data_IF_576122768309
#
_entry.id   IF_576122768309
#
_cell.length_a   1.000
_cell.length_b   1.000
_cell.length_c   1.000
_cell.angle_alpha   90.00
_cell.angle_beta   90.00
_cell.angle_gamma   90.00
#
_symmetry.space_group_name_H-M   'P 1'
#
loop_
_entity.id
_entity.type
_entity.pdbx_description
1 polymer ?
#
# COMPACT_ATOMS: atom_id res chain seq x y z
N UNK A 1 -6.36 7.36 -26.03
CA UNK A 1 -6.19 8.26 -26.19
C UNK A 1 -6.45 8.75 -25.16
N UNK A 2 -5.21 9.31 -23.93
CA UNK A 2 -5.71 9.91 -22.96
C UNK A 2 -5.54 11.34 -23.32
N UNK A 3 -6.44 12.66 -23.25
CA UNK A 3 -6.46 14.15 -23.03
C UNK A 3 -5.46 14.28 -22.34
N UNK A 4 -4.48 14.74 -22.58
CA UNK A 4 -3.12 15.29 -21.79
C UNK A 4 -3.84 16.26 -21.01
N UNK A 5 -4.76 16.87 -20.45
CA UNK A 5 -5.01 17.66 -19.84
C UNK A 5 -3.77 18.86 -19.43
N UNK A 6 -4.23 19.80 -19.97
CA UNK A 6 -3.17 21.22 -19.55
C UNK A 6 -2.40 21.02 -18.23
N UNK A 7 -1.17 20.76 -17.81
CA UNK A 7 -0.38 20.78 -16.12
C UNK A 7 -1.31 22.27 -15.89
N UNK A 8 -2.21 22.76 -15.22
CA UNK A 8 -2.65 23.87 -14.38
C UNK A 8 -2.09 24.17 -13.41
N UNK A 9 -0.97 25.09 -13.76
CA UNK A 9 -0.41 25.81 -12.06
C UNK A 9 -1.40 26.87 -11.80
N UNK A 10 -2.44 26.78 -10.54
CA UNK A 10 -2.62 27.28 -10.40
C UNK A 10 -1.86 28.06 -8.43
N UNK A 11 -1.89 29.21 -9.02
CA UNK A 11 -1.24 30.64 -7.67
C UNK A 11 -2.26 30.89 -7.05
N UNK A 12 -2.02 30.64 -5.56
CA UNK A 12 -3.39 31.34 -4.29
C UNK A 12 -2.56 32.36 -4.03
N UNK A 13 -2.94 32.86 -2.81
CA UNK A 13 -2.35 33.76 -1.55
C UNK A 13 -2.88 33.06 -0.31
N UNK A 14 -2.61 32.39 0.39
CA UNK A 14 -2.71 32.09 1.64
C UNK A 14 -3.09 33.10 2.53
N UNK A 15 -4.23 33.22 3.34
CA UNK A 15 -4.30 33.86 4.43
C UNK A 15 -3.49 33.56 5.94
N UNK A 16 -2.36 34.01 6.41
CA UNK A 16 -1.39 33.38 6.98
C UNK A 16 -1.73 33.76 8.13
N UNK A 17 -2.08 33.09 9.12
CA UNK A 17 -1.78 33.23 10.77
C UNK A 17 -0.37 32.93 11.17
N UNK A 18 0.01 34.09 12.42
CA UNK A 18 1.73 34.36 12.86
C UNK A 18 2.03 33.15 13.28
N UNK A 19 2.40 32.17 12.69
CA UNK A 19 3.16 30.96 12.90
C UNK A 19 4.49 31.50 13.30
N UNK A 20 5.17 30.70 14.27
CA UNK A 20 6.80 30.84 14.03
C UNK A 20 7.96 29.80 12.78
N UNK A 21 8.56 30.91 12.08
CA UNK A 21 9.27 30.35 10.53
C UNK A 21 10.25 29.60 11.26
N UNK A 22 10.27 27.85 10.79
CA UNK A 22 11.51 27.52 10.60
C UNK A 22 12.64 28.06 10.08
N UNK A 23 13.29 28.59 10.10
CA UNK A 23 14.46 29.29 9.77
C UNK A 23 15.77 28.18 9.86
N UNK A 24 16.03 27.99 8.52
CA UNK A 24 17.71 27.45 8.40
C UNK A 24 19.18 28.20 8.26
N UNK A 25 19.95 27.86 8.62
CA UNK A 25 20.87 28.60 9.40
C UNK A 25 21.55 29.76 7.68
N UNK A 26 20.96 31.01 8.02
CA UNK A 26 21.35 32.09 7.08
C UNK A 26 19.95 32.70 6.32
N UNK A 27 18.49 31.81 6.84
CA UNK A 27 17.80 33.17 7.44
C UNK A 27 16.78 32.82 5.86
N UNK A 28 17.00 32.07 4.78
CA UNK A 28 16.14 31.37 3.71
C UNK A 28 15.13 30.83 4.70
N UNK A 29 14.16 30.41 3.64
CA UNK A 29 12.84 30.19 4.04
C UNK A 29 12.67 28.62 3.48
N UNK A 30 12.32 27.42 4.59
CA UNK A 30 12.52 26.31 3.94
C UNK A 30 11.29 25.61 3.09
N UNK A 31 11.73 25.46 2.25
CA UNK A 31 10.54 24.45 0.79
C UNK A 31 9.71 23.66 1.27
N UNK A 32 8.29 23.64 1.60
CA UNK A 32 7.39 23.10 2.23
C UNK A 32 6.75 22.06 1.12
N UNK A 33 6.62 21.11 1.11
CA UNK A 33 5.75 20.53 0.02
C UNK A 33 4.83 19.48 0.70
N UNK A 34 3.46 19.57 0.25
CA UNK A 34 1.76 18.67 0.68
C UNK A 34 1.66 18.20 -0.73
N UNK A 35 2.18 16.84 -0.46
CA UNK A 35 1.59 15.68 -1.87
C UNK A 35 0.58 14.64 -1.23
N UNK A 36 -0.68 15.06 -2.25
CA UNK A 36 -1.98 14.03 -2.53
C UNK A 36 -1.35 12.98 -3.16
N UNK A 37 -1.16 12.09 -2.90
CA UNK A 37 -1.18 11.21 -4.22
C UNK A 37 -2.46 10.45 -4.73
N UNK A 38 -1.79 10.19 -5.79
CA UNK A 38 -3.46 10.17 -6.95
C UNK A 38 -3.62 8.56 -6.24
N UNK A 39 -5.33 8.37 -6.71
CA UNK A 39 -6.23 7.25 -6.65
C UNK A 39 -6.19 6.94 -8.14
N UNK A 40 -5.89 5.46 -8.36
CA UNK A 40 -5.84 4.79 -9.41
C UNK A 40 -7.30 5.06 -10.14
N UNK A 41 -8.36 5.14 -9.77
CA UNK A 41 -10.16 5.61 -10.65
C UNK A 41 -10.81 5.74 -10.00
N UNK A 42 -11.50 6.63 -10.08
CA UNK A 42 -13.10 6.48 -9.60
C UNK A 42 -13.99 5.74 -9.79
N UNK A 43 -15.27 5.33 -9.14
CA UNK A 43 -16.67 4.53 -10.05
C UNK A 43 -16.62 5.14 -11.43
N UNK A 44 -16.32 6.27 -11.56
CA UNK A 44 -16.80 6.99 -12.76
C UNK A 44 -15.41 6.89 -14.13
N UNK A 45 -14.43 6.46 -13.83
CA UNK A 45 -13.39 6.08 -14.34
C UNK A 45 -12.48 7.55 -14.53
N UNK A 46 -12.35 8.19 -13.77
CA UNK A 46 -11.90 9.68 -14.14
C UNK A 46 -10.70 9.49 -12.72
N UNK A 47 -9.25 10.02 -13.82
CA UNK A 47 -8.33 9.78 -13.10
C UNK A 47 -7.68 11.35 -12.03
N UNK A 48 -7.79 11.00 -10.68
CA UNK A 48 -6.79 11.68 -10.36
C UNK A 48 -5.57 12.07 -10.41
N UNK A 49 -4.64 13.02 -10.43
CA UNK A 49 -3.36 13.00 -10.64
C UNK A 49 -2.85 12.96 -9.26
N UNK A 50 -0.95 12.95 -9.19
CA UNK A 50 -0.91 13.04 -7.99
C UNK A 50 -0.77 14.37 -7.76
N UNK A 51 -0.73 15.33 -6.69
CA UNK A 51 -1.23 16.96 -6.25
C UNK A 51 -0.01 17.11 -6.08
N UNK A 52 0.59 17.64 -5.87
CA UNK A 52 2.06 18.57 -5.01
C UNK A 52 2.08 20.17 -4.74
N UNK A 53 1.25 20.35 -3.77
CA UNK A 53 1.02 21.56 -3.29
C UNK A 53 2.86 22.24 -3.03
N UNK A 54 2.96 23.39 -3.30
CA UNK A 54 4.60 24.10 -3.04
C UNK A 54 4.55 25.10 -2.34
N UNK A 55 5.15 25.21 -1.53
CA UNK A 55 4.96 26.97 -0.84
C UNK A 55 6.59 27.15 -0.70
N UNK A 56 7.20 28.22 -1.38
CA UNK A 56 8.13 28.44 -1.63
C UNK A 56 8.38 30.23 -1.26
N UNK A 57 9.33 30.42 -0.59
CA UNK A 57 9.32 32.16 -0.27
C UNK A 57 7.47 32.51 0.86
N UNK A 58 8.16 34.20 1.03
CA UNK A 58 6.87 34.30 2.03
C UNK A 58 5.28 33.79 2.32
N UNK A 59 5.35 33.56 0.84
CA UNK A 59 3.59 33.04 0.56
C UNK A 59 3.35 32.75 -0.71
N UNK A 60 4.44 32.06 -1.38
CA UNK A 60 3.84 31.98 -2.76
C UNK A 60 3.80 30.10 -2.77
N UNK A 61 2.26 30.19 -2.97
CA UNK A 61 1.51 29.04 -2.92
C UNK A 61 1.53 28.72 -4.59
N UNK A 62 2.50 27.46 -5.19
CA UNK A 62 2.19 26.87 -6.31
C UNK A 62 1.16 25.05 -6.25
N UNK A 63 0.63 24.84 -6.96
CA UNK A 63 0.43 23.58 -7.22
C UNK A 63 0.82 22.51 -8.61
N UNK A 64 1.10 21.83 -8.49
CA UNK A 64 1.25 20.85 -9.76
C UNK A 64 0.73 19.68 -9.96
N UNK A 65 -0.14 19.11 -10.60
CA UNK A 65 -0.55 17.97 -11.10
C UNK A 65 0.34 16.68 -11.98
N UNK A 66 0.91 15.46 -11.02
CA UNK A 66 1.46 14.82 -12.02
C UNK A 66 0.89 13.84 -12.80
N UNK A 67 0.33 13.66 -13.69
CA UNK A 67 -0.76 12.91 -14.44
C UNK A 67 -0.16 11.28 -14.09
N UNK A 68 1.05 10.69 -14.08
CA UNK A 68 1.49 9.12 -13.64
C UNK A 68 2.75 9.02 -13.28
N UNK A 69 2.94 7.91 -12.95
CA UNK A 69 4.05 7.15 -12.58
C UNK A 69 5.56 7.94 -12.81
N UNK A 70 5.45 8.38 -14.54
CA UNK A 70 6.54 9.13 -14.91
C UNK A 70 6.64 10.45 -14.55
N UNK A 71 5.56 11.02 -14.11
CA UNK A 71 5.47 12.65 -13.88
C UNK A 71 6.44 12.67 -12.26
N UNK A 72 5.41 11.65 -11.73
CA UNK A 72 5.66 11.44 -10.55
C UNK A 72 7.57 10.89 -10.24
N UNK A 73 8.20 10.43 -11.36
CA UNK A 73 9.40 10.48 -11.12
C UNK A 73 10.54 11.67 -11.61
N UNK A 74 9.74 11.81 -12.65
CA UNK A 74 10.58 13.48 -13.28
C UNK A 74 10.28 14.33 -11.89
N UNK A 75 9.56 14.55 -11.39
CA UNK A 75 9.10 15.16 -10.22
C UNK A 75 10.64 15.18 -9.09
N UNK A 76 10.62 13.37 -8.60
CA UNK A 76 11.54 13.30 -7.77
C UNK A 76 12.77 13.73 -8.04
N UNK A 77 13.16 13.76 -9.68
CA UNK A 77 14.40 13.50 -10.21
C UNK A 77 14.71 15.48 -10.82
N UNK A 78 13.77 16.11 -9.92
CA UNK A 78 14.11 17.79 -10.28
C UNK A 78 14.13 18.09 -11.38
N UNK A 79 13.55 17.38 -12.75
CA UNK A 79 13.07 17.46 -14.12
C UNK A 79 11.17 17.09 -14.62
N UNK A 80 10.56 17.61 -13.47
CA UNK A 80 9.51 17.91 -13.83
C UNK A 80 9.00 18.79 -14.87
N UNK A 81 8.34 19.16 -15.97
CA UNK A 81 8.33 20.39 -16.70
C UNK A 81 7.22 21.34 -16.19
N UNK A 82 7.62 22.56 -15.88
CA UNK A 82 6.53 23.15 -15.76
C UNK A 82 5.92 24.64 -16.19
N UNK A 83 6.91 25.29 -17.59
CA UNK A 83 6.81 25.51 -18.56
C UNK A 83 6.86 24.40 -19.40
N UNK A 84 6.64 24.97 -20.98
CA UNK A 84 6.57 24.81 -22.47
C UNK A 84 7.16 25.91 -23.76
N UNK A 85 7.66 25.54 -24.07
CA UNK A 85 7.97 27.43 -25.19
C UNK A 85 8.01 26.07 -26.60
N UNK A 86 7.69 26.83 -27.37
CA UNK A 86 7.71 26.65 -29.34
C UNK A 86 9.17 26.12 -28.94
N UNK A 87 9.21 24.76 -29.91
CA UNK A 87 10.55 24.66 -30.16
C UNK A 87 11.38 25.47 -31.72
N UNK A 88 12.21 25.86 -31.52
CA UNK A 88 13.21 26.92 -32.15
C UNK A 88 13.64 26.19 -33.15
N UNK A 89 13.89 26.89 -34.65
CA UNK A 89 14.42 26.60 -36.23
C UNK A 89 15.73 26.02 -35.79
N UNK A 90 16.07 24.53 -35.74
CA UNK A 90 17.35 23.85 -35.76
C UNK A 90 17.91 23.41 -34.32
N UNK A 91 16.66 23.89 -33.64
CA UNK A 91 16.91 23.02 -32.25
C UNK A 91 17.05 21.80 -31.86
N UNK A 92 18.00 20.80 -31.29
CA UNK A 92 18.14 19.46 -30.98
C UNK A 92 17.45 19.01 -30.54
N UNK A 93 16.49 18.25 -30.69
CA UNK A 93 15.65 17.19 -29.37
C UNK A 93 16.23 16.63 -28.69
N UNK A 94 17.73 16.29 -28.90
CA UNK A 94 18.58 15.33 -27.84
C UNK A 94 18.79 15.74 -26.52
N UNK A 95 18.81 17.42 -26.53
CA UNK A 95 18.79 17.83 -25.24
C UNK A 95 17.44 17.70 -24.12
N UNK A 96 16.11 17.10 -24.70
CA UNK A 96 15.18 16.87 -23.74
C UNK A 96 14.64 15.77 -23.86
N UNK A 97 14.61 15.22 -22.50
CA UNK A 97 13.47 13.94 -22.47
C UNK A 97 12.72 13.71 -23.24
N UNK A 98 12.36 12.42 -24.26
CA UNK A 98 11.68 12.28 -25.47
C UNK A 98 10.40 12.17 -24.36
N UNK A 99 9.81 12.03 -23.51
CA UNK A 99 8.34 12.08 -22.91
C UNK A 99 8.01 13.23 -22.81
N UNK A 100 8.68 14.15 -22.91
CA UNK A 100 9.15 16.00 -22.49
C UNK A 100 8.12 16.26 -23.35
N UNK A 101 8.63 15.93 -24.77
CA UNK A 101 8.31 16.80 -26.35
C UNK A 101 7.01 16.83 -26.60
N UNK A 102 6.46 17.71 -26.87
CA UNK A 102 5.09 17.60 -27.09
C UNK A 102 5.01 17.52 -28.00
N UNK A 103 4.23 17.06 -28.74
CA UNK A 103 3.56 16.62 -30.46
C UNK A 103 2.75 16.58 -30.95
N UNK A 104 2.84 17.24 -32.12
CA UNK A 104 1.04 17.81 -32.76
C UNK A 104 1.01 17.50 -33.57
N UNK A 105 -0.49 17.13 -34.93
CA UNK A 105 -0.68 16.43 -35.53
C UNK A 105 -0.23 17.58 -36.69
N UNK A 106 0.67 17.10 -38.04
CA UNK A 106 1.33 17.88 -39.26
C UNK A 106 -0.03 18.75 -39.13
N UNK A 107 0.31 20.41 -39.60
CA UNK A 107 -1.01 21.53 -40.35
C UNK A 107 -1.49 21.07 -41.54
N UNK A 108 -2.44 20.98 -41.69
CA UNK A 108 -2.61 21.20 -43.20
C UNK A 108 -1.88 21.71 -43.96
N UNK A 109 -1.65 21.06 -45.26
CA UNK A 109 -0.31 21.68 -45.89
C UNK A 109 1.03 21.11 -45.58
N UNK A 110 0.92 20.64 -44.12
CA UNK A 110 2.73 20.70 -44.21
C UNK A 110 2.69 18.82 -44.49
N UNK A 111 3.80 19.08 -45.54
CA UNK A 111 4.45 18.08 -45.92
C UNK A 111 5.13 16.90 -45.07
N UNK A 112 4.61 15.46 -44.33
CA UNK A 112 5.68 15.29 -43.62
C UNK A 112 7.27 14.97 -43.99
N UNK A 113 7.11 14.72 -45.30
CA UNK A 113 8.64 14.49 -46.15
C UNK A 113 9.41 15.40 -46.19
N UNK A 114 9.27 16.53 -45.58
CA UNK A 114 10.08 18.03 -45.88
C UNK A 114 10.24 18.49 -44.13
N UNK A 115 9.47 17.67 -42.84
CA UNK A 115 10.31 18.26 -41.70
C UNK A 115 11.56 17.11 -41.71
N UNK A 116 12.14 17.77 -40.91
CA UNK A 116 13.25 17.22 -40.84
C UNK A 116 13.11 15.93 -39.62
N UNK A 117 13.76 14.61 -39.92
CA UNK A 117 13.53 13.11 -39.53
C UNK A 117 13.25 13.58 -37.89
N UNK A 118 14.37 14.09 -37.03
CA UNK A 118 14.48 13.88 -35.50
C UNK A 118 13.33 14.77 -35.02
N UNK A 119 12.28 15.75 -35.62
CA UNK A 119 11.29 16.26 -35.23
C UNK A 119 10.00 15.20 -35.15
N UNK A 120 9.93 14.56 -36.44
CA UNK A 120 9.02 13.28 -36.50
C UNK A 120 8.89 11.96 -35.31
N UNK A 121 7.81 12.23 -34.86
CA UNK A 121 7.37 10.85 -34.15
C UNK A 121 6.67 9.97 -34.40
N UNK A 122 7.06 8.90 -35.41
CA UNK A 122 6.26 7.72 -36.16
C UNK A 122 5.36 7.16 -35.03
N UNK A 123 3.57 7.56 -34.71
CA UNK A 123 3.38 6.46 -33.81
C UNK A 123 1.70 6.06 -35.02
N UNK A 124 2.46 4.54 -34.97
CA UNK A 124 1.77 3.37 -36.07
C UNK A 124 1.57 4.37 -37.46
N UNK A 125 0.60 4.36 -37.93
CA UNK A 125 0.29 4.91 -39.11
C UNK A 125 0.13 6.35 -39.49
N UNK A 126 0.35 6.98 -38.22
CA UNK A 126 0.46 9.03 -38.26
C UNK A 126 1.47 9.19 -37.57
N UNK A 127 2.07 10.16 -38.68
CA UNK A 127 3.65 11.32 -38.20
C UNK A 127 2.75 12.54 -37.15
N UNK A 128 3.62 12.56 -36.11
CA UNK A 128 3.62 13.55 -35.51
C UNK A 128 4.87 14.27 -35.36
N UNK A 129 4.71 16.18 -35.20
CA UNK A 129 5.63 16.74 -35.40
C UNK A 129 5.84 17.38 -33.79
N UNK A 130 7.05 17.15 -33.08
CA UNK A 130 7.88 17.78 -32.46
C UNK A 130 7.20 19.36 -32.36
N UNK A 131 6.08 19.88 -31.61
CA UNK A 131 6.06 21.35 -31.27
C UNK A 131 6.43 22.34 -30.09
N UNK A 132 6.37 21.48 -29.04
CA UNK A 132 7.02 22.25 -27.82
C UNK A 132 7.81 21.20 -26.81
N UNK A 133 8.39 22.26 -26.33
CA UNK A 133 9.91 21.30 -25.31
C UNK A 133 9.82 22.12 -23.81
N UNK A 134 10.17 21.46 -22.88
CA UNK A 134 10.23 22.29 -21.71
C UNK A 134 10.86 23.65 -22.08
N UNK A 135 10.72 24.48 -21.24
CA UNK A 135 11.08 25.78 -20.94
C UNK A 135 12.23 26.31 -19.18
N UNK A 136 10.92 25.07 -18.69
CA UNK A 136 11.46 25.56 -17.11
C UNK A 136 10.83 24.37 -16.35
N UNK A 137 11.79 23.68 -15.31
CA UNK A 137 11.66 22.81 -14.70
C UNK A 137 11.42 22.96 -13.60
N UNK A 138 10.44 22.02 -12.72
CA UNK A 138 10.49 22.58 -11.09
C UNK A 138 10.57 20.64 -10.58
N UNK A 139 10.63 20.25 -9.20
CA UNK A 139 10.55 18.93 -8.89
C UNK A 139 10.51 19.01 -7.29
N UNK A 140 11.38 18.15 -6.72
CA UNK A 140 12.52 18.01 -5.45
C UNK A 140 13.73 18.37 -5.75
N UNK A 141 13.59 19.51 -4.71
CA UNK A 141 15.17 20.23 -4.57
C UNK A 141 15.88 20.14 -3.28
N UNK A 142 17.06 20.55 -3.12
CA UNK A 142 17.70 20.48 -1.59
C UNK A 142 17.26 21.60 -0.48
N UNK A 143 17.27 20.56 0.30
CA UNK A 143 16.68 21.17 1.79
C UNK A 143 14.92 21.36 1.85
N UNK A 144 14.34 20.85 1.06
CA UNK A 144 12.89 20.69 0.83
C UNK A 144 12.53 19.92 1.94
N UNK A 145 11.60 20.46 2.66
CA UNK A 145 10.28 19.36 3.98
C UNK A 145 9.29 18.83 2.76
N UNK A 146 8.78 17.37 2.44
CA UNK A 146 7.92 16.74 1.81
C UNK A 146 7.33 15.98 2.63
N UNK A 147 6.28 16.41 2.55
CA UNK A 147 5.03 15.98 3.54
C UNK A 147 4.02 15.11 2.96
N UNK A 148 3.57 14.27 3.23
CA UNK A 148 2.68 12.82 2.81
C UNK A 148 1.90 12.12 3.95
N UNK A 149 0.48 11.72 3.34
CA UNK A 149 -0.20 10.47 4.19
C UNK A 149 0.41 8.93 4.33
N UNK A 150 0.49 8.57 5.73
CA UNK A 150 0.93 7.42 6.11
C UNK A 150 0.14 5.84 5.83
N UNK A 151 1.15 5.51 4.84
CA UNK A 151 0.58 4.26 4.40
C UNK A 151 -0.15 4.83 2.66
N UNK A 152 -0.48 3.23 1.98
CA UNK A 152 -1.36 3.42 0.86
C UNK A 152 -1.22 3.32 -0.33
N UNK A 153 -1.59 4.11 -1.60
CA UNK A 153 -1.09 3.67 -2.75
C UNK A 153 0.66 4.97 -2.89
N UNK A 154 1.00 5.66 -2.30
CA UNK A 154 1.92 6.90 -2.32
C UNK A 154 3.20 6.13 -1.75
N UNK A 155 3.62 4.89 -1.16
CA UNK A 155 4.62 4.04 -0.83
C UNK A 155 5.17 4.56 -1.41
N UNK A 156 5.42 3.76 -2.72
CA UNK A 156 6.29 4.07 -3.87
C UNK A 156 6.93 5.74 -4.18
N UNK A 157 6.37 6.38 -4.22
CA UNK A 157 6.57 7.79 -4.66
C UNK A 157 7.28 7.99 -3.38
N UNK A 158 6.65 7.73 -2.08
CA UNK A 158 7.68 8.07 -0.73
C UNK A 158 8.66 7.54 -0.29
N UNK A 159 8.91 6.42 -1.09
CA UNK A 159 10.05 5.65 -1.15
C UNK A 159 11.35 6.09 -2.22
N UNK A 160 11.10 6.70 -3.03
CA UNK A 160 11.62 7.34 -4.40
C UNK A 160 11.73 8.75 -3.52
N UNK A 161 11.29 9.45 -3.17
CA UNK A 161 11.43 10.90 -2.58
C UNK A 161 12.52 10.93 -1.51
N UNK A 162 12.37 10.17 -0.52
CA UNK A 162 13.37 9.79 0.49
C UNK A 162 14.62 9.28 0.47
N UNK A 163 14.72 8.37 -1.02
CA UNK A 163 15.80 7.81 -1.34
C UNK A 163 16.43 8.97 -2.26
N UNK A 164 15.98 9.63 -3.08
CA UNK A 164 16.30 11.43 -3.59
C UNK A 164 16.83 12.40 -2.33
N UNK A 165 16.06 12.55 -1.64
CA UNK A 165 15.84 13.24 -0.61
C UNK A 165 17.31 13.17 0.37
N UNK A 166 17.32 11.85 0.63
CA UNK A 166 18.83 11.82 1.71
C UNK A 166 20.31 12.16 0.36
N UNK A 167 20.04 11.40 -0.61
CA UNK A 167 20.92 12.44 -1.84
C UNK A 167 21.62 13.78 -1.69
N UNK A 168 20.24 14.30 -1.72
CA UNK A 168 20.06 16.45 -2.36
C UNK A 168 20.25 16.58 -0.68
N UNK A 169 19.56 16.17 0.74
CA UNK A 169 19.46 17.03 1.99
C UNK A 169 18.05 17.44 2.43
N UNK A 170 17.02 16.98 1.13
CA UNK A 170 15.42 16.62 1.11
C UNK A 170 14.88 15.92 2.41
N UNK A 171 14.17 16.20 3.25
CA UNK A 171 13.65 15.22 3.96
C UNK A 171 11.98 14.85 3.63
N UNK A 172 11.39 13.68 3.90
CA UNK A 172 10.12 12.85 3.69
C UNK A 172 9.64 12.46 4.74
N UNK A 173 8.83 13.36 5.21
CA UNK A 173 7.49 13.01 6.22
C UNK A 173 6.42 13.04 6.16
N UNK A 174 5.83 11.87 6.97
CA UNK A 174 4.27 11.32 6.88
C UNK A 174 3.32 11.95 8.17
N UNK A 175 2.58 11.93 7.60
CA UNK A 175 1.61 12.07 8.77
C UNK A 175 0.21 10.76 8.66
N UNK A 176 0.01 10.34 10.01
CA UNK A 176 -0.96 9.70 10.12
C UNK A 176 -2.51 9.80 9.96
N UNK A 177 -2.72 9.22 8.84
CA UNK A 177 -4.65 9.41 8.43
C UNK A 177 -5.59 10.26 9.17
N UNK A 178 -5.64 9.88 10.66
CA UNK A 178 -6.74 10.43 11.76
C UNK A 178 -6.22 11.72 11.86
N UNK A 179 -4.90 12.10 11.96
CA UNK A 179 -4.39 13.52 12.43
C UNK A 179 -4.80 14.56 11.27
N UNK A 180 -4.58 13.94 10.13
CA UNK A 180 -5.01 14.99 8.84
C UNK A 180 -6.27 15.24 8.70
N UNK A 181 -7.63 13.78 8.95
CA UNK A 181 -8.65 14.06 9.29
C UNK A 181 -9.24 15.37 9.85
N UNK A 182 -8.25 15.18 11.31
CA UNK A 182 -8.89 16.42 12.36
C UNK A 182 -8.35 17.46 12.03
N UNK A 183 -7.13 17.91 11.04
CA UNK A 183 -7.12 19.11 10.84
C UNK A 183 -7.71 19.61 9.22
N UNK A 184 -8.28 18.90 8.75
CA UNK A 184 -9.12 18.81 7.49
C UNK A 184 -10.25 19.34 7.85
N UNK A 185 -10.78 19.25 8.78
CA UNK A 185 -12.33 19.88 9.36
C UNK A 185 -13.17 19.71 8.19
N UNK A 186 -13.80 20.82 8.06
CA UNK A 186 -14.85 20.90 6.84
C UNK A 186 -14.34 21.19 5.47
N UNK A 187 -12.71 21.06 5.22
CA UNK A 187 -11.84 21.79 4.02
C UNK A 187 -12.26 19.67 2.98
N UNK A 188 -12.48 20.49 1.68
CA UNK A 188 -12.41 19.41 0.60
C UNK A 188 -11.37 18.16 0.74
N UNK A 189 -11.37 17.11 0.54
CA UNK A 189 -10.31 16.19 0.43
C UNK A 189 -9.41 16.57 -0.73
N UNK A 190 -9.53 17.13 -2.01
CA UNK A 190 -8.79 17.91 -3.13
C UNK A 190 -7.88 18.92 -2.27
N UNK A 191 -8.53 19.24 -1.51
CA UNK A 191 -7.39 20.83 -0.70
C UNK A 191 -6.36 19.82 0.24
N UNK A 192 -6.25 18.07 0.28
CA UNK A 192 -5.11 17.63 1.25
C UNK A 192 -3.52 17.92 1.11
N UNK A 193 -3.58 18.31 -0.35
CA UNK A 193 -2.05 19.03 -0.63
C UNK A 193 -1.34 20.23 0.04
N UNK A 194 -2.61 21.35 -0.15
CA UNK A 194 -2.25 22.42 0.84
C UNK A 194 -2.26 21.67 2.38
N UNK A 195 -3.39 21.47 2.83
CA UNK A 195 -3.39 20.99 4.62
C UNK A 195 -1.91 20.67 4.77
N UNK A 196 -1.78 19.77 3.67
CA UNK A 196 -0.32 19.07 4.54
C UNK A 196 1.42 19.75 4.40
N UNK A 197 1.11 20.74 3.45
CA UNK A 197 2.05 21.89 3.41
C UNK A 197 2.28 22.95 4.40
N UNK A 198 0.59 23.09 4.72
CA UNK A 198 0.09 23.72 6.26
C UNK A 198 1.05 23.32 7.48
N UNK A 199 0.19 22.02 7.54
CA UNK A 199 1.10 20.99 8.66
C UNK A 199 2.08 20.48 9.04
N UNK A 200 2.91 20.96 7.70
CA UNK A 200 4.46 20.28 8.00
C UNK A 200 5.17 21.43 8.86
N UNK A 201 4.58 23.17 7.85
CA UNK A 201 5.39 24.18 8.22
C UNK A 201 4.79 24.78 9.94
N UNK A 202 3.52 24.43 10.22
CA UNK A 202 3.10 24.93 11.48
C UNK A 202 3.41 24.06 12.82
N UNK A 203 3.21 22.76 12.34
CA UNK A 203 2.90 21.47 13.55
C UNK A 203 3.88 20.36 12.86
N UNK A 204 5.35 20.38 12.63
CA UNK A 204 6.09 19.36 11.87
C UNK A 204 6.28 17.88 12.68
N UNK A 205 5.74 18.36 15.03
CA UNK A 205 5.62 17.22 14.96
C UNK A 205 4.57 16.08 15.55
N UNK A 206 3.58 16.31 14.08
CA UNK A 206 2.66 15.46 13.75
C UNK A 206 3.54 14.61 13.04
N UNK A 207 4.52 14.62 12.70
CA UNK A 207 4.99 13.51 11.26
C UNK A 207 6.24 12.78 11.78
N UNK A 208 6.48 11.75 11.08
CA UNK A 208 7.51 10.89 10.69
C UNK A 208 8.15 10.83 9.95
N UNK A 209 9.54 10.80 9.75
CA UNK A 209 10.48 11.04 9.03
C UNK A 209 10.70 9.38 8.09
N UNK A 210 10.37 9.42 6.77
CA UNK A 210 10.52 8.31 6.02
C UNK A 210 11.89 7.84 5.95
N UNK A 211 12.56 7.15 7.28
CA UNK A 211 13.68 6.52 7.22
C UNK A 211 14.15 5.43 6.41
N UNK A 212 15.29 4.63 6.30
CA UNK A 212 15.90 3.25 6.05
C UNK A 212 14.94 1.89 6.44
N UNK A 213 14.50 2.23 7.62
CA UNK A 213 13.48 1.35 8.36
C UNK A 213 12.26 0.97 7.36
N UNK A 214 11.63 2.66 7.51
CA UNK A 214 9.99 2.75 6.51
C UNK A 214 10.54 2.41 4.93
N UNK A 215 11.78 2.64 3.99
CA UNK A 215 11.76 2.08 3.26
C UNK A 215 12.15 0.92 3.09
N UNK A 216 13.11 -0.20 4.02
CA UNK A 216 12.73 -1.58 4.11
C UNK A 216 11.73 -2.39 4.48
N UNK A 217 10.60 -1.86 5.30
CA UNK A 217 9.53 -1.58 5.06
C UNK A 217 8.09 -2.01 3.70
N UNK A 218 8.74 -0.61 3.05
CA UNK A 218 8.04 -0.46 1.45
C UNK A 218 8.71 -1.80 0.68
N UNK A 219 9.88 -2.07 0.59
CA UNK A 219 10.68 -3.32 0.19
C UNK A 219 9.72 -4.59 0.33
N UNK A 220 9.71 -4.79 1.88
CA UNK A 220 9.17 -6.42 2.40
C UNK A 220 7.84 -5.92 1.63
N UNK A 221 7.09 -5.01 1.82
CA UNK A 221 5.61 -5.10 1.26
C UNK A 221 5.59 -5.02 -0.43
N UNK A 222 6.29 -4.57 -1.48
CA UNK A 222 6.73 -5.03 -2.63
C UNK A 222 6.94 -6.48 -2.75
N UNK A 223 7.94 -7.42 -2.44
CA UNK A 223 8.58 -8.43 -1.86
C UNK A 223 7.37 -9.65 -2.03
N UNK A 224 6.54 -8.96 -1.07
CA UNK A 224 4.91 -9.81 -0.57
C UNK A 224 4.06 -10.01 -1.78
N UNK A 225 3.95 -8.67 -2.38
CA UNK A 225 3.16 -8.65 -3.74
C UNK A 225 3.56 -9.30 -5.11
N UNK A 226 5.06 -9.56 -4.86
CA UNK A 226 5.46 -10.08 -6.19
C UNK A 226 5.39 -11.72 -5.55
N UNK A 227 5.78 -12.22 -5.11
CA UNK A 227 5.54 -13.39 -4.19
C UNK A 227 4.03 -14.00 -4.44
N UNK A 228 3.00 -12.97 -4.05
CA UNK A 228 1.49 -13.65 -3.99
C UNK A 228 1.59 -13.78 -5.67
N UNK A 229 1.60 -13.14 -6.48
CA UNK A 229 1.70 -12.64 -8.11
C UNK A 229 2.10 -14.17 -8.72
N UNK A 230 3.51 -14.21 -8.07
CA UNK A 230 3.94 -15.90 -8.23
C UNK A 230 3.36 -17.04 -8.25
N UNK A 231 3.07 -16.84 -7.01
CA UNK A 231 1.96 -17.89 -6.26
C UNK A 231 0.22 -18.25 -7.59
N UNK A 232 0.48 -17.07 -7.44
CA UNK A 232 -1.29 -17.26 -8.31
C UNK A 232 -0.43 -17.75 -10.05
N UNK A 233 0.35 -17.69 -10.46
CA UNK A 233 0.85 -17.36 -11.56
C UNK A 233 0.70 -19.18 -11.86
N UNK A 234 1.90 -19.32 -10.47
CA UNK A 234 1.88 -21.02 -10.46
C UNK A 234 0.24 -21.77 -9.91
N UNK A 235 -0.49 -21.57 -9.36
CA UNK A 235 -1.91 -21.86 -8.97
C UNK A 235 -2.66 -22.00 -10.56
N UNK A 236 -2.92 -20.62 -11.53
CA UNK A 236 -3.18 -20.81 -12.44
C UNK A 236 -2.65 -21.71 -13.73
N UNK A 237 -1.22 -21.87 -13.66
CA UNK A 237 -0.49 -22.49 -14.32
C UNK A 237 -1.46 -24.26 -14.54
N UNK A 238 -1.49 -24.64 -12.81
CA UNK A 238 -1.17 -26.17 -12.54
C UNK A 238 -3.09 -26.37 -13.04
N UNK A 239 -3.55 -25.43 -12.92
CA UNK A 239 -5.22 -25.26 -13.43
C UNK A 239 -5.32 -25.41 -14.96
N UNK A 240 -4.58 -24.86 -15.33
CA UNK A 240 -4.72 -25.02 -16.86
C UNK A 240 -3.95 -26.37 -17.29
N UNK A 241 -2.82 -26.27 -16.95
CA UNK A 241 -2.45 -27.91 -16.98
C UNK A 241 -2.76 -28.94 -17.11
N UNK A 242 -4.00 -28.87 -15.35
CA UNK A 242 -4.93 -29.83 -15.32
C UNK A 242 -6.08 -30.24 -16.61
N UNK A 243 -6.69 -29.06 -16.82
CA UNK A 243 -7.91 -28.69 -17.64
C UNK A 243 -7.53 -29.53 -19.35
N UNK A 244 -6.08 -29.02 -19.68
CA UNK A 244 -5.63 -29.26 -21.03
C UNK A 244 -5.41 -30.79 -20.69
N UNK A 245 -4.72 -31.20 -19.81
CA UNK A 245 -4.55 -32.96 -19.34
C UNK A 245 -5.65 -33.32 -19.55
N UNK A 246 -7.00 -33.24 -18.46
CA UNK A 246 -8.01 -33.69 -18.63
C UNK A 246 -8.78 -33.96 -20.02
N UNK A 247 -8.76 -32.47 -20.92
CA UNK A 247 -9.29 -32.52 -22.37
C UNK A 247 -8.84 -33.71 -23.05
N UNK A 248 -7.53 -33.60 -23.23
CA UNK A 248 -6.47 -34.40 -24.17
C UNK A 248 -7.32 -35.99 -23.75
N UNK A 249 -7.27 -36.52 -23.02
CA UNK A 249 -7.20 -37.80 -22.53
C UNK A 249 -9.02 -37.56 -22.93
N UNK A 250 -10.40 -37.35 -22.55
CA UNK A 250 -11.18 -37.24 -22.93
C UNK A 250 -11.54 -37.09 -24.90
N UNK A 251 -10.66 -36.44 -25.58
CA UNK A 251 -10.66 -36.50 -26.56
C UNK A 251 -10.11 -37.61 -27.52
N UNK A 252 -9.63 -38.40 -26.66
CA UNK A 252 -8.88 -39.77 -27.35
C UNK A 252 -10.01 -40.55 -28.01
N UNK A 253 -9.75 -41.08 -29.42
CA UNK A 253 -11.00 -42.13 -30.15
C UNK A 253 -11.14 -42.80 -29.34
N UNK A 254 -10.52 -43.55 -28.55
CA UNK A 254 -11.24 -44.91 -27.46
C UNK A 254 -11.73 -44.19 -26.46
N UNK A 255 -11.47 -43.34 -25.90
CA UNK A 255 -12.60 -42.79 -25.02
C UNK A 255 -12.02 -43.56 -23.90
N UNK A 256 -11.29 -44.21 -23.47
CA UNK A 256 -11.13 -45.17 -22.15
C UNK A 256 -10.47 -45.03 -21.52
N UNK A 257 -11.26 -44.11 -19.88
CA UNK A 257 -11.01 -44.01 -19.04
C UNK A 257 -10.02 -45.23 -18.25
N UNK A 258 -8.74 -44.49 -18.37
CA UNK A 258 -8.23 -45.26 -17.78
C UNK A 258 -8.32 -45.76 -16.09
N UNK A 259 -8.86 -46.90 -15.76
CA UNK A 259 -9.98 -47.29 -13.90
C UNK A 259 -8.44 -46.64 -13.14
N UNK A 260 -8.80 -45.61 -12.79
CA UNK A 260 -7.88 -45.54 -11.15
C UNK A 260 -7.22 -44.31 -11.58
N UNK A 261 -6.20 -44.30 -13.05
CA UNK A 261 -5.19 -43.94 -12.85
C UNK A 261 -4.77 -42.28 -13.35
N UNK A 262 -5.78 -41.66 -13.60
CA UNK A 262 -6.16 -40.09 -14.39
C UNK A 262 -5.31 -39.38 -13.29
N UNK A 263 -5.19 -39.24 -12.07
CA UNK A 263 -4.76 -38.62 -11.12
C UNK A 263 -3.17 -38.88 -10.81
N UNK A 264 -2.63 -40.24 -11.45
CA UNK A 264 -1.18 -40.26 -11.54
C UNK A 264 -0.89 -40.63 -12.52
N UNK A 265 -0.99 -40.38 -14.05
CA UNK A 265 -1.02 -39.76 -15.16
C UNK A 265 -0.93 -38.01 -14.99
N UNK A 266 -1.76 -37.60 -14.32
CA UNK A 266 -1.75 -36.30 -14.00
C UNK A 266 -0.21 -35.85 -13.58
N UNK A 267 -0.17 -36.32 -12.16
CA UNK A 267 1.51 -35.84 -11.12
C UNK A 267 2.40 -36.30 -12.06
N UNK A 268 2.76 -37.70 -13.25
CA UNK A 268 3.70 -37.88 -13.88
C UNK A 268 3.76 -36.60 -15.12
N UNK A 269 2.79 -35.85 -16.11
CA UNK A 269 2.65 -35.09 -16.64
C UNK A 269 3.15 -33.89 -15.94
N UNK A 270 2.67 -33.41 -15.37
CA UNK A 270 2.79 -32.32 -14.23
C UNK A 270 4.24 -32.33 -13.49
N UNK A 271 4.76 -33.33 -13.14
CA UNK A 271 6.44 -33.18 -12.47
C UNK A 271 6.99 -32.82 -14.42
N UNK A 272 6.84 -33.16 -15.46
CA UNK A 272 7.71 -32.96 -16.75
C UNK A 272 7.32 -31.46 -17.40
N UNK A 273 6.21 -31.15 -17.23
CA UNK A 273 5.81 -29.78 -16.89
C UNK A 273 7.01 -28.72 -17.16
N UNK A 274 7.91 -28.12 -18.18
CA UNK A 274 8.87 -26.71 -17.77
C UNK A 274 8.18 -25.90 -17.34
N UNK A 275 7.20 -25.41 -17.85
CA UNK A 275 6.32 -24.27 -17.72
C UNK A 275 6.02 -24.34 -16.32
N UNK A 276 5.50 -25.03 -15.46
CA UNK A 276 4.89 -25.22 -14.05
C UNK A 276 6.36 -25.14 -13.05
N UNK A 277 7.37 -25.89 -13.72
CA UNK A 277 8.51 -25.98 -13.06
C UNK A 277 9.61 -24.84 -12.86
N UNK A 278 9.27 -23.82 -14.12
CA UNK A 278 10.04 -22.92 -13.75
C UNK A 278 8.77 -21.05 -13.05
N UNK A 279 7.63 -21.82 -12.82
CA UNK A 279 6.93 -20.88 -12.11
C UNK A 279 6.95 -21.11 -10.54
N UNK A 280 7.98 -22.91 -10.03
CA UNK A 280 7.73 -22.78 -8.98
C UNK A 280 9.10 -22.37 -8.73
N UNK A 281 9.85 -22.45 -9.63
CA UNK A 281 11.20 -21.67 -9.18
C UNK A 281 10.93 -20.15 -8.97
N UNK A 282 10.17 -19.74 -9.42
CA UNK A 282 10.04 -18.19 -9.78
C UNK A 282 9.52 -17.58 -8.61
N UNK A 283 8.51 -18.84 -7.59
CA UNK A 283 7.97 -18.49 -6.21
C UNK A 283 8.97 -18.82 -5.32
N UNK A 284 9.82 -19.76 -5.70
CA UNK A 284 10.58 -20.04 -4.48
C UNK A 284 11.54 -18.99 -4.58
N UNK A 285 12.34 -18.16 -5.43
CA UNK A 285 13.07 -17.49 -5.81
C UNK A 285 12.13 -15.87 -5.30
N UNK A 286 10.75 -15.91 -5.24
CA UNK A 286 10.21 -14.67 -4.46
C UNK A 286 10.22 -14.70 -2.97
N UNK A 287 9.85 -15.82 -2.43
CA UNK A 287 9.90 -16.49 -0.84
C UNK A 287 11.23 -16.07 -0.48
N UNK A 288 12.19 -16.47 -1.15
CA UNK A 288 13.33 -15.72 -0.60
C UNK A 288 13.59 -14.37 -0.41
N UNK A 289 13.52 -13.55 -1.52
CA UNK A 289 13.54 -12.49 -1.81
C UNK A 289 12.37 -11.99 -0.34
N UNK A 290 11.03 -12.47 -0.26
CA UNK A 290 10.47 -11.77 0.88
C UNK A 290 11.60 -12.13 2.26
N UNK A 291 11.71 -13.35 2.67
CA UNK A 291 12.52 -13.56 3.63
C UNK A 291 13.92 -12.43 4.32
N UNK A 292 14.62 -12.32 3.30
CA UNK A 292 15.59 -11.08 2.82
C UNK A 292 15.05 -9.86 3.18
N UNK A 293 14.08 -9.47 2.82
CA UNK A 293 13.16 -8.28 3.16
C UNK A 293 12.70 -8.01 4.42
N UNK A 294 12.19 -9.34 5.03
CA UNK A 294 11.31 -9.29 6.66
C UNK A 294 12.68 -9.21 7.24
N UNK A 295 13.65 -10.71 7.62
CA UNK A 295 15.20 -10.00 8.17
C UNK A 295 15.75 -9.00 8.48
N UNK A 296 15.26 -7.45 7.54
CA UNK A 296 15.94 -6.14 7.41
C UNK A 296 14.58 -5.45 8.85
N UNK A 297 13.91 -6.26 9.25
CA UNK A 297 12.82 -5.49 9.79
C UNK A 297 12.91 -5.96 11.21
N UNK A 298 12.93 -4.83 12.22
CA UNK A 298 13.11 -5.04 13.73
C UNK A 298 11.82 -5.98 13.81
N UNK A 299 10.63 -5.03 13.45
CA UNK A 299 9.12 -5.52 14.01
C UNK A 299 9.50 -7.57 13.86
N UNK A 300 9.75 -7.73 12.54
CA UNK A 300 9.91 -8.79 12.22
C UNK A 300 10.76 -10.13 13.10
N UNK A 301 11.86 -9.40 13.11
CA UNK A 301 13.02 -9.58 14.40
C UNK A 301 12.77 -10.10 16.13
N UNK A 302 12.20 -8.86 16.35
CA UNK A 302 11.98 -9.49 17.48
C UNK A 302 10.43 -9.35 17.89
N UNK A 303 9.49 -9.24 17.14
CA UNK A 303 8.02 -9.74 17.52
C UNK A 303 7.30 -10.89 16.92
N UNK A 304 7.68 -11.05 15.75
CA UNK A 304 7.00 -12.48 14.54
C UNK A 304 8.23 -13.31 14.91
N UNK A 305 9.47 -13.64 14.46
CA UNK A 305 10.24 -14.62 14.31
C UNK A 305 9.83 -15.50 16.09
N UNK A 306 9.99 -15.16 16.78
CA UNK A 306 10.21 -15.19 17.86
C UNK A 306 9.13 -16.44 18.68
N UNK A 307 7.91 -16.44 17.69
CA UNK A 307 6.44 -17.00 17.50
C UNK A 307 6.66 -18.36 17.24
N UNK A 308 6.65 -19.24 17.95
CA UNK A 308 6.36 -20.44 17.66
C UNK A 308 5.46 -20.75 16.68
N UNK A 309 5.73 -21.55 15.36
CA UNK A 309 4.68 -21.46 14.33
C UNK A 309 4.37 -20.47 13.16
N UNK A 310 4.75 -19.29 13.23
CA UNK A 310 4.70 -17.99 12.30
C UNK A 310 5.70 -18.08 11.38
N UNK A 311 5.55 -18.38 10.84
CA UNK A 311 6.48 -18.41 9.54
C UNK A 311 6.64 -17.13 8.93
N UNK A 312 7.63 -16.78 7.92
CA UNK A 312 7.64 -15.25 7.14
C UNK A 312 6.33 -14.95 6.15
N UNK A 313 5.61 -15.97 5.78
CA UNK A 313 4.53 -16.22 4.74
C UNK A 313 3.10 -15.98 5.49
N UNK A 314 3.26 -15.54 6.89
CA UNK A 314 2.07 -15.20 8.02
C UNK A 314 2.43 -14.07 8.32
N UNK A 315 3.57 -13.71 8.48
CA UNK A 315 4.17 -12.51 9.20
C UNK A 315 4.25 -11.26 8.43
N UNK A 316 4.70 -11.90 7.16
CA UNK A 316 4.50 -10.90 6.30
C UNK A 316 3.54 -9.98 5.46
N UNK A 317 2.13 -10.80 6.20
CA UNK A 317 0.99 -10.38 5.26
C UNK A 317 0.11 -9.40 6.57
N UNK A 318 0.64 -9.89 7.50
CA UNK A 318 0.21 -9.03 9.28
C UNK A 318 1.15 -7.74 8.96
N UNK A 319 2.26 -7.93 8.89
CA UNK A 319 3.74 -6.77 8.60
C UNK A 319 2.61 -5.76 7.45
N UNK A 320 2.85 -6.11 5.99
CA UNK A 320 2.26 -5.56 5.16
C UNK A 320 1.11 -4.83 4.88
N UNK A 321 0.19 -5.96 6.02
CA UNK A 321 -1.06 -5.25 5.55
C UNK A 321 -1.43 -3.91 6.84
N UNK A 322 -0.89 -4.05 7.69
CA UNK A 322 -0.56 -3.36 9.02
C UNK A 322 -0.10 -1.95 8.49
N UNK A 323 1.16 -2.00 7.48
CA UNK A 323 1.96 -1.22 7.25
C UNK A 323 3.00 -0.98 8.12
N UNK A 324 2.48 0.38 8.81
CA UNK A 324 2.56 1.28 9.80
C UNK A 324 1.84 1.08 10.81
N UNK A 325 2.10 1.03 12.38
CA UNK A 325 1.64 1.06 13.39
C UNK A 325 0.69 2.05 14.02
N UNK A 326 1.72 3.24 13.55
CA UNK A 326 1.54 4.56 14.21
C UNK A 326 0.13 4.75 13.19
N UNK A 327 -0.39 4.18 12.10
CA UNK A 327 -1.73 5.09 11.78
C UNK A 327 -2.47 4.60 12.86
N UNK A 328 -2.55 3.50 13.64
CA UNK A 328 -3.43 3.30 14.67
C UNK A 328 -3.21 3.89 16.23
N UNK A 329 -4.18 4.68 16.67
CA UNK A 329 -4.59 5.45 17.86
C UNK A 329 -4.45 4.51 19.07
N UNK A 330 -5.47 3.72 18.59
CA UNK A 330 -5.90 2.67 19.63
C UNK A 330 -5.65 0.65 19.39
N UNK A 331 -5.44 0.35 20.06
CA UNK A 331 -5.54 -1.03 19.83
C UNK A 331 -6.92 -1.66 19.30
N UNK A 332 -8.24 -0.75 19.60
CA UNK A 332 -9.63 -0.81 18.87
C UNK A 332 -9.60 -0.92 17.27
N UNK A 333 -8.60 -0.04 16.67
CA UNK A 333 -8.72 0.23 15.65
C UNK A 333 -7.70 -0.49 14.63
N UNK A 334 -6.82 -1.06 15.29
CA UNK A 334 -6.07 -1.97 14.92
C UNK A 334 -6.99 -3.44 14.35
N UNK A 335 -7.75 -3.87 15.68
CA UNK A 335 -8.33 -4.90 15.95
C UNK A 335 -9.56 -4.96 14.86
N UNK A 336 -10.48 -3.43 14.42
CA UNK A 336 -11.19 -3.02 13.77
C UNK A 336 -10.72 -3.31 11.89
N UNK A 337 -9.23 -2.88 11.77
CA UNK A 337 -8.60 -2.99 10.45
C UNK A 337 -7.99 -3.91 9.95
N UNK A 338 -8.07 -5.07 11.13
CA UNK A 338 -7.34 -6.67 10.94
C UNK A 338 -8.62 -7.72 10.72
N UNK A 339 -10.12 -6.66 11.21
CA UNK A 339 -11.40 -8.18 10.62
C UNK A 339 -11.77 -8.52 11.84
N UNK A 340 -10.79 -8.64 12.93
CA UNK A 340 -10.85 -9.35 14.44
C UNK A 340 -11.56 -8.59 15.41
N UNK A 341 -12.50 -7.27 15.44
CA UNK A 341 -13.10 -7.03 16.13
C UNK A 341 -14.60 -7.57 16.39
N UNK A 342 -15.59 -7.29 17.57
CA UNK A 342 -16.72 -7.63 17.90
C UNK A 342 -17.79 -6.03 17.45
N UNK A 343 -18.63 -6.53 16.54
CA UNK A 343 -19.87 -5.38 16.64
C UNK A 343 -20.36 -4.89 18.22
N UNK A 344 -21.39 -4.15 17.88
CA UNK A 344 -22.40 -3.97 19.32
C UNK A 344 -22.72 -4.92 19.41
N UNK A 345 -23.05 -6.19 18.38
CA UNK A 345 -23.95 -6.99 18.98
C UNK A 345 -23.27 -8.35 19.14
N UNK A 346 -21.99 -8.48 19.36
CA UNK A 346 -21.29 -9.44 19.94
C UNK A 346 -20.72 -10.15 18.53
N UNK A 347 -20.79 -9.90 16.99
CA UNK A 347 -20.94 -10.77 16.13
C UNK A 347 -19.56 -10.41 15.40
N UNK A 348 -18.89 -11.50 14.61
CA UNK A 348 -17.90 -10.77 14.14
C UNK A 348 -18.17 -10.44 12.60
N UNK A 349 -17.46 -8.96 12.22
CA UNK A 349 -17.76 -8.72 10.74
C UNK A 349 -17.65 -9.93 9.57
N UNK A 350 -18.27 -9.74 8.88
CA UNK A 350 -18.46 -10.78 7.80
C UNK A 350 -18.90 -10.22 6.38
N UNK A 351 -17.73 -10.32 5.23
CA UNK A 351 -18.10 -9.70 4.25
C UNK A 351 -19.41 -9.97 3.82
N UNK A 352 -20.68 -8.97 2.93
CA UNK A 352 -21.38 -8.94 2.12
C UNK A 352 -21.32 -8.65 0.76
N UNK A 353 -22.15 -9.02 -0.44
CA UNK A 353 -22.60 -8.87 -1.45
C UNK A 353 -22.66 -6.84 -1.39
N UNK A 354 -22.16 -5.92 -2.59
CA UNK A 354 -22.46 -5.23 -2.49
C UNK A 354 -21.41 -4.14 -1.41
N UNK A 355 -21.27 -4.64 -0.37
CA UNK A 355 -20.68 -3.88 0.87
C UNK A 355 -19.28 -3.84 1.16
N UNK A 356 -18.67 -2.46 0.70
CA UNK A 356 -16.93 -2.59 0.99
C UNK A 356 -16.76 -3.38 2.26
N UNK A 357 -15.69 -4.01 2.30
CA UNK A 357 -15.09 -4.41 4.18
C UNK A 357 -15.12 -3.27 4.34
N UNK A 358 -14.65 -2.97 5.76
CA UNK A 358 -13.82 -2.22 6.65
C UNK A 358 -12.74 -2.31 7.11
N UNK A 359 -12.18 -3.50 6.73
CA UNK A 359 -11.17 -4.23 7.27
C UNK A 359 -10.24 -4.50 5.87
N UNK A 360 -8.79 -4.95 5.84
CA UNK A 360 -7.80 -5.16 5.67
C UNK A 360 -8.03 -7.36 5.37
N UNK A 361 -8.47 -7.56 4.28
CA UNK A 361 -8.53 -8.67 4.05
C UNK A 361 -7.10 -9.43 4.47
N UNK A 362 -5.83 -9.21 3.39
CA UNK A 362 -4.66 -9.79 4.14
C UNK A 362 -4.25 -10.76 5.70
N UNK A 363 -4.73 -9.04 6.06
CA UNK A 363 -4.57 -9.39 8.10
C UNK A 363 -5.27 -10.57 8.80
N UNK A 364 -6.55 -9.88 7.95
CA UNK A 364 -7.63 -11.03 8.37
C UNK A 364 -7.12 -12.82 8.19
N UNK A 365 -6.74 -13.16 6.96
CA UNK A 365 -6.40 -14.68 6.32
C UNK A 365 -5.38 -14.86 7.22
N UNK A 366 -4.02 -13.94 7.16
CA UNK A 366 -3.20 -14.19 8.02
C UNK A 366 -3.38 -14.17 9.58
N UNK A 367 -4.41 -13.85 10.06
CA UNK A 367 -5.02 -14.32 11.18
C UNK A 367 -5.38 -15.76 11.56
N UNK A 368 -6.13 -15.76 10.87
CA UNK A 368 -7.24 -16.90 10.48
C UNK A 368 -5.92 -18.14 10.29
N UNK A 369 -5.13 -18.24 9.35
CA UNK A 369 -4.23 -19.16 9.50
C UNK A 369 -3.49 -19.29 10.97
N UNK A 370 -2.68 -17.85 11.51
CA UNK A 370 -1.84 -17.84 12.83
C UNK A 370 -2.77 -18.59 13.74
N UNK A 371 -3.96 -18.38 13.95
CA UNK A 371 -4.73 -18.73 14.77
C UNK A 371 -4.86 -20.19 14.71
N UNK A 372 -4.80 -21.01 13.46
CA UNK A 372 -4.38 -22.63 13.48
C UNK A 372 -3.04 -22.83 13.77
N UNK A 373 -2.02 -22.33 13.68
CA UNK A 373 -0.82 -22.32 13.87
C UNK A 373 -1.06 -22.58 15.31
N UNK A 374 -1.17 -21.91 16.15
CA UNK A 374 -1.79 -21.89 17.58
C UNK A 374 -2.27 -23.37 18.11
N UNK A 375 -3.32 -23.82 17.22
CA UNK A 375 -4.29 -24.72 17.62
C UNK A 375 -3.14 -25.84 17.17
N UNK A 376 -2.39 -26.21 16.06
CA UNK A 376 -1.56 -26.93 15.81
C UNK A 376 0.31 -26.95 16.65
N UNK A 377 -0.23 -26.18 17.46
CA UNK A 377 1.60 -25.95 18.80
C UNK A 377 0.67 -25.88 20.02
N UNK A 378 -0.11 -26.92 20.42
CA UNK A 378 -0.14 -26.51 21.99
C UNK A 378 0.26 -25.70 22.85
N UNK A 379 1.41 -26.34 22.88
CA UNK A 379 2.79 -25.94 23.63
C UNK A 379 3.31 -24.51 24.03
N UNK A 380 2.81 -23.99 22.50
CA UNK A 380 3.11 -22.56 22.53
C UNK A 380 2.61 -21.97 23.40
N UNK A 381 2.95 -20.62 23.30
CA UNK A 381 2.31 -19.30 24.57
C UNK A 381 1.10 -18.93 24.11
N UNK A 382 0.99 -18.89 22.90
CA UNK A 382 -0.41 -18.42 22.25
C UNK A 382 -1.58 -20.28 22.21
N UNK A 383 -0.99 -21.11 21.98
CA UNK A 383 -1.46 -22.27 22.20
C UNK A 383 -2.07 -22.49 23.65
N UNK A 384 -1.45 -22.29 24.51
CA UNK A 384 -1.93 -22.66 25.60
C UNK A 384 -2.88 -21.40 25.83
N UNK A 385 -2.68 -20.38 25.60
CA UNK A 385 -3.54 -19.40 25.73
C UNK A 385 -5.11 -19.97 25.03
N UNK A 386 -4.82 -20.20 23.90
CA UNK A 386 -5.99 -21.16 22.78
C UNK A 386 -6.98 -22.22 23.79
N UNK A 387 -6.01 -23.07 24.27
CA UNK A 387 -6.63 -24.13 25.14
C UNK A 387 -7.54 -23.54 26.27
N UNK A 388 -6.68 -22.39 27.29
CA UNK A 388 -6.94 -21.61 28.00
C UNK A 388 -9.19 -21.09 28.17
N UNK A 389 -8.94 -20.80 26.58
CA UNK A 389 -10.06 -20.14 26.18
C UNK A 389 -10.94 -21.15 26.34
N UNK A 390 -10.95 -22.22 25.20
CA UNK A 390 -11.36 -23.14 25.10
C UNK A 390 -12.31 -23.63 26.53
N UNK A 391 -11.35 -23.98 27.38
CA UNK A 391 -11.49 -24.29 28.95
C UNK A 391 -12.62 -23.73 29.47
N UNK A 392 -12.26 -22.53 29.25
CA UNK A 392 -13.21 -21.26 29.72
C UNK A 392 -14.48 -21.08 29.22
N UNK A 393 -14.95 -21.63 27.79
CA UNK A 393 -16.16 -21.31 26.89
C UNK A 393 -16.61 -22.70 27.43
N UNK A 394 -16.49 -24.12 27.66
CA UNK A 394 -16.71 -25.33 27.83
C UNK A 394 -17.40 -24.96 29.50
N UNK A 395 -16.48 -24.64 30.16
CA UNK A 395 -16.94 -24.20 31.77
C UNK A 395 -18.39 -23.73 31.72
N UNK A 396 -18.55 -22.63 30.95
CA UNK A 396 -19.23 -21.25 30.83
C UNK A 396 -20.94 -21.88 29.85
N UNK A 397 -20.26 -22.87 29.09
CA UNK A 397 -21.04 -23.39 27.78
C UNK A 397 -20.98 -24.95 28.41
N UNK A 398 -21.28 -26.04 29.10
CA UNK A 398 -21.19 -27.35 29.16
C UNK A 398 -22.37 -28.26 28.09
N UNK A 399 -23.63 -27.10 27.97
CA UNK A 399 -23.71 -28.36 26.67
C UNK A 399 -24.41 -27.21 25.83
N UNK A 400 -24.71 -27.99 24.50
CA UNK A 400 -25.16 -26.76 23.44
C UNK A 400 -26.26 -26.61 23.53
N UNK A 401 -26.91 -25.21 23.08
CA UNK A 401 -27.95 -24.27 23.64
C UNK A 401 -28.55 -24.19 22.22
N UNK A 402 -30.07 -24.60 22.16
CA UNK A 402 -30.41 -24.50 21.05
C UNK A 402 -31.36 -22.90 21.20
N UNK A 403 -31.01 -21.81 20.07
CA UNK A 403 -31.09 -20.61 20.20
C UNK A 403 -31.85 -20.45 18.77
N UNK A 404 -33.09 -19.45 18.42
CA UNK A 404 -33.60 -19.15 17.33
C UNK A 404 -32.54 -18.52 16.55
N UNK A 405 -32.53 -18.97 15.23
CA UNK A 405 -31.53 -18.29 14.09
C UNK A 405 -32.33 -16.87 13.84
N UNK A 406 -31.38 -15.71 14.24
CA UNK A 406 -31.96 -13.91 13.96
C UNK A 406 -31.04 -14.01 12.19
N UNK A 407 -31.99 -12.93 11.68
CA UNK A 407 -31.39 -12.24 10.46
C UNK A 407 -30.65 -11.27 10.90
N UNK A 408 -30.00 -10.23 9.62
CA UNK A 408 -29.28 -8.87 9.85
C UNK A 408 -30.19 -8.14 11.04
N UNK A 409 -31.17 -7.66 11.16
CA UNK A 409 -32.05 -6.59 11.38
C UNK A 409 -32.95 -7.24 12.64
N UNK A 410 -32.51 -8.64 13.27
CA UNK A 410 -32.74 -9.50 14.10
C UNK A 410 -33.88 -10.35 14.39
N UNK A 411 -34.45 -10.63 13.09
CA UNK A 411 -35.98 -11.12 12.67
C UNK A 411 -35.37 -12.30 12.66
N UNK A 412 -36.37 -12.94 13.03
CA UNK A 412 -36.69 -14.57 13.29
C UNK A 412 -36.28 -15.53 12.01
N UNK A 413 -35.27 -16.00 11.44
CA UNK A 413 -34.92 -16.97 10.15
C UNK A 413 -36.07 -17.87 10.28
N UNK A 414 -36.96 -17.75 9.17
CA UNK A 414 -37.70 -19.10 9.65
C UNK A 414 -37.61 -20.08 8.22
N UNK A 415 -37.87 -21.67 8.60
CA UNK A 415 -37.83 -22.52 7.75
C UNK A 415 -39.09 -22.26 6.73
N UNK A 416 -39.10 -22.87 6.10
CA UNK A 416 -39.91 -23.17 4.21
C UNK A 416 -41.26 -23.05 4.78
N UNK A 417 -41.79 -24.15 6.20
CA UNK A 417 -42.84 -24.13 6.78
C UNK A 417 -43.27 -23.07 7.70
N UNK A 418 -42.86 -22.15 7.95
CA UNK A 418 -43.14 -20.84 8.52
C UNK A 418 -42.10 -20.63 9.78
N UNK A 419 -42.26 -21.88 10.29
CA UNK A 419 -41.57 -22.07 11.78
C UNK A 419 -39.77 -21.68 12.27
N UNK A 420 -40.29 -20.92 13.34
CA UNK A 420 -38.27 -20.09 13.81
C UNK A 420 -37.43 -21.46 13.60
N UNK A 421 -36.35 -21.18 12.53
CA UNK A 421 -34.91 -22.11 12.65
C UNK A 421 -34.26 -22.03 13.49
N UNK A 422 -34.33 -22.98 14.52
CA UNK A 422 -33.53 -23.35 15.81
C UNK A 422 -31.99 -23.70 15.20
N UNK A 423 -31.06 -23.16 15.64
CA UNK A 423 -29.87 -23.55 15.49
C UNK A 423 -28.91 -23.54 17.13
N UNK A 424 -28.12 -24.90 16.59
CA UNK A 424 -27.26 -25.15 17.70
C UNK A 424 -26.24 -24.03 18.16
N UNK A 425 -26.05 -23.43 19.08
CA UNK A 425 -25.02 -22.72 19.94
C UNK A 425 -24.20 -23.21 20.69
N UNK A 426 -22.36 -23.17 20.84
CA UNK A 426 -21.89 -24.01 21.68
C UNK A 426 -21.70 -24.86 21.57
N UNK A 427 -21.35 -25.74 20.01
CA UNK A 427 -21.37 -26.78 20.17
C UNK A 427 -19.79 -26.98 20.02
N UNK A 428 -18.97 -28.26 20.15
CA UNK A 428 -17.58 -28.16 20.44
C UNK A 428 -16.65 -27.35 18.94
N UNK A 429 -17.39 -27.66 17.75
CA UNK A 429 -17.11 -26.61 16.67
C UNK A 429 -17.32 -25.57 16.38
N UNK A 430 -18.00 -24.89 17.67
CA UNK A 430 -18.26 -23.69 17.81
C UNK A 430 -17.66 -23.02 18.60
N UNK A 431 -17.61 -23.86 19.83
CA UNK A 431 -16.09 -23.64 20.78
C UNK A 431 -15.22 -23.33 20.22
N UNK A 432 -14.27 -24.06 19.70
CA UNK A 432 -13.32 -24.00 18.96
C UNK A 432 -13.23 -22.69 18.32
N UNK A 433 -13.32 -22.50 17.87
CA UNK A 433 -14.16 -21.86 16.17
C UNK A 433 -14.09 -19.96 17.05
N UNK A 434 -14.71 -20.12 17.85
CA UNK A 434 -15.07 -18.69 18.93
C UNK A 434 -13.46 -18.87 19.62
N UNK A 435 -13.15 -19.81 20.14
CA UNK A 435 -11.84 -19.72 20.97
C UNK A 435 -10.73 -19.23 19.95
N UNK A 436 -10.75 -19.55 18.48
CA UNK A 436 -9.53 -19.83 17.60
C UNK A 436 -9.59 -17.92 17.15
N UNK A 437 -11.04 -16.77 17.23
CA UNK A 437 -10.83 -15.78 17.16
C UNK A 437 -11.09 -14.82 18.14
N UNK A 438 -11.15 -15.29 19.45
CA UNK A 438 -10.58 -14.52 20.66
C UNK A 438 -9.39 -14.58 20.79
N UNK A 439 -8.49 -15.88 20.53
CA UNK A 439 -6.72 -15.55 21.16
C UNK A 439 -6.84 -14.90 19.38
N UNK A 440 -7.31 -14.86 18.51
CA UNK A 440 -6.61 -13.82 17.36
C UNK A 440 -7.06 -12.64 17.98
N UNK A 441 -7.53 -12.42 18.40
CA UNK A 441 -8.02 -10.62 18.89
C UNK A 441 -7.11 -10.42 19.79
N UNK A 442 -6.69 -11.19 20.99
CA UNK A 442 -5.58 -10.48 21.35
C UNK A 442 -4.88 -10.73 21.43
N UNK A 443 -3.86 -11.51 20.46
CA UNK A 443 -2.72 -11.75 19.77
C UNK A 443 -2.75 -10.20 18.79
N UNK A 444 -3.52 -9.79 18.50
CA UNK A 444 -3.30 -7.68 17.56
C UNK A 444 -3.35 -7.26 19.00
N UNK A 445 -4.04 -7.29 19.66
CA UNK A 445 -3.96 -6.63 20.85
C UNK A 445 -2.75 -6.20 21.40
N UNK A 446 -1.90 -7.62 21.52
CA UNK A 446 -0.43 -7.47 21.87
C UNK A 446 0.56 -7.15 21.32
N UNK A 447 0.14 -7.58 19.82
CA UNK A 447 0.93 -7.00 18.85
C UNK A 447 1.03 -5.20 18.55
N UNK A 448 -0.38 -4.67 18.76
CA UNK A 448 -0.02 -3.44 18.74
C UNK A 448 0.28 -2.26 19.91
N UNK A 449 0.67 -3.27 21.47
CA UNK A 449 1.44 -2.63 22.46
C UNK A 449 3.02 -3.16 21.95
N UNK A 450 3.30 -4.18 21.83
CA UNK A 450 4.65 -4.47 21.91
C UNK A 450 4.99 -3.86 20.64
N UNK A 451 4.67 -3.06 19.18
CA UNK A 451 4.77 -2.72 18.09
C UNK A 451 5.12 -1.06 18.19
N UNK A 452 4.34 -0.25 19.23
CA UNK A 452 4.28 0.84 19.70
C UNK A 452 5.49 1.05 20.61
N UNK A 453 5.51 -0.10 21.21
CA UNK A 453 6.75 -0.12 22.09
C UNK A 453 8.09 0.18 21.59
N UNK A 454 8.23 -0.52 20.32
CA UNK A 454 9.09 -0.50 19.46
C UNK A 454 9.43 0.73 18.89
N UNK A 455 8.53 1.53 18.43
CA UNK A 455 8.09 2.44 17.98
C UNK A 455 8.68 3.94 18.48
N UNK A 456 8.62 3.53 19.77
CA UNK A 456 8.66 4.44 20.78
C UNK A 456 10.21 4.27 21.42
N UNK A 457 10.80 3.35 21.00
CA UNK A 457 12.38 3.22 21.66
C UNK A 457 12.94 3.03 20.51
N UNK A 458 12.68 3.25 19.53
CA UNK A 458 13.39 3.98 17.82
C UNK A 458 13.33 5.02 17.89
N UNK A 459 12.31 6.35 18.81
CA UNK A 459 12.44 7.88 18.89
C UNK A 459 13.19 8.09 19.21
N UNK A 460 13.13 7.32 20.73
CA UNK A 460 13.83 7.99 22.01
C UNK A 460 15.70 7.61 21.93
N UNK A 461 15.91 6.47 21.06
CA UNK A 461 17.31 6.17 20.59
C UNK A 461 17.78 7.57 19.39
N UNK A 462 17.27 8.66 18.67
CA UNK A 462 17.39 9.40 17.72
C UNK A 462 17.77 10.09 19.06
N UNK A 463 19.03 10.55 19.46
CA UNK A 463 19.48 12.15 20.21
C UNK A 463 18.70 12.90 18.73
N UNK A 464 17.88 13.69 19.93
CA UNK A 464 17.81 15.09 19.23
C UNK A 464 18.73 15.64 18.79
N UNK A 465 19.51 15.47 17.89
CA UNK A 465 20.84 16.19 17.59
C UNK A 465 20.70 17.61 18.13
N UNK A 466 21.37 17.67 19.48
CA UNK A 466 21.80 19.00 20.02
C UNK A 466 22.19 19.81 18.81
N UNK A 467 21.22 21.20 19.03
CA UNK A 467 21.94 22.02 17.94
C UNK A 467 23.08 21.88 17.58
N UNK A 468 23.71 22.12 16.74
CA UNK A 468 25.50 22.21 16.37
C UNK A 468 25.81 23.38 17.04
N UNK A 469 26.69 23.08 18.60
CA UNK A 469 27.28 24.06 19.63
C UNK A 469 27.84 24.75 18.94
N UNK A 470 27.19 26.20 18.23
CA UNK A 470 27.57 26.71 17.51
C UNK A 470 29.08 27.39 17.77
N UNK A 471 30.13 26.67 17.11
CA UNK A 471 31.50 27.29 17.06
C UNK A 471 31.31 28.47 17.24
N UNK A 472 31.88 29.19 18.77
CA UNK A 472 32.35 30.13 19.21
C UNK A 472 32.80 31.23 18.36
N UNK A 473 33.18 32.30 17.60
CA UNK A 473 33.81 32.67 16.77
C UNK A 473 35.28 32.77 17.49
N UNK A 474 36.21 32.01 17.10
CA UNK A 474 37.82 32.40 17.69
C UNK A 474 37.57 33.82 17.68
N UNK A 475 37.95 34.00 18.80
CA UNK A 475 38.39 35.75 19.35
C UNK A 475 39.73 36.11 18.68
#
# INVERSE_FOLDING_TARGET
>A
MYDCRQNSISTGRLNVHSGRNLQLPGGSIMRCLGIRHRIKKTKDGEAHPTQVAILADEDKLTTLDLGDEQAELDFVQGVFPVEYRDLEPGEKLDAFKPHHIKYRKPAEGENPDEIPVERLLKDGKTFKVADKVPSAYDGLQSGDLVSMILGGSGDYLAFALSRRGHDIGAKVLRVPPFVLKDHRGDRAKDEDALILVELVRDEPHHFFEVADRDQNLILACIALRARIDAMKARIAGEQRHRQYFIGRIFCTPDGGFPEGSLEKAYLSAKASDKILAALEDEEKGRNRDLEEALEQLEVYQKLFKPLKGVGPAIASRIIAGVIDIRRFSTPAQLKAYCGVHLLKDGRFPRRRNNELANWKNDCRQALFLLADQFNRRPESDWGKKLLQYKVNLHTKHPVPVLVQAVDEKGKPRLKKDGQPLMVKKWTVGHIHRTALWRVATRFVERLWKDWWKLEREARAEKPVDSAPEAEAPAA
#
